data_IF_186508823590
#
_entry.id   IF_186508823590
#
_cell.length_a   1.000
_cell.length_b   1.000
_cell.length_c   1.000
_cell.angle_alpha   90.00
_cell.angle_beta   90.00
_cell.angle_gamma   90.00
#
_symmetry.space_group_name_H-M   'P 1'
#
loop_
_entity.id
_entity.type
_entity.pdbx_description
1 polymer ?
#
# COMPACT_ATOMS: atom_id res chain seq x y z
N UNK A 1 -37.55 12.76 -4.41
CA UNK A 1 -36.55 12.86 -4.96
C UNK A 1 -35.27 12.79 -4.10
N UNK A 2 -34.36 11.85 -3.96
CA UNK A 2 -33.11 11.16 -3.53
C UNK A 2 -32.23 12.45 -3.27
N UNK A 3 -32.12 13.48 -2.50
CA UNK A 3 -31.44 14.68 -2.29
C UNK A 3 -30.08 13.56 -1.47
N UNK A 4 -29.00 13.61 -1.94
CA UNK A 4 -27.57 12.65 -1.76
C UNK A 4 -26.77 14.23 -0.67
N UNK A 5 -27.46 14.73 0.38
CA UNK A 5 -26.78 15.71 0.86
C UNK A 5 -25.68 14.91 1.53
N UNK A 6 -24.43 15.15 0.83
CA UNK A 6 -23.22 14.08 1.82
C UNK A 6 -22.32 14.51 1.00
N UNK A 7 -20.84 14.20 1.28
CA UNK A 7 -20.01 14.01 0.35
C UNK A 7 -20.10 12.21 -0.57
N UNK A 8 -19.91 12.61 -1.60
CA UNK A 8 -19.81 11.69 -2.72
C UNK A 8 -19.39 10.48 -2.10
N UNK A 9 -19.55 8.98 -2.24
CA UNK A 9 -19.62 7.94 -1.71
C UNK A 9 -18.32 7.46 -2.59
N UNK A 10 -17.20 7.76 -2.04
CA UNK A 10 -16.05 6.80 -3.05
C UNK A 10 -16.52 5.29 -3.38
N UNK A 11 -16.21 5.17 -4.57
CA UNK A 11 -16.62 3.98 -5.27
C UNK A 11 -15.60 2.97 -4.62
N UNK A 12 -14.18 3.14 -4.29
CA UNK A 12 -13.44 2.44 -4.00
C UNK A 12 -12.33 3.15 -2.86
N UNK A 13 -12.92 3.37 -1.49
CA UNK A 13 -12.01 4.18 -0.56
C UNK A 13 -11.23 3.45 0.45
N UNK A 14 -9.59 3.59 0.51
CA UNK A 14 -8.81 3.52 0.89
C UNK A 14 -9.00 3.10 2.70
N UNK A 15 -10.29 2.20 2.86
CA UNK A 15 -10.56 1.87 4.10
C UNK A 15 -10.27 0.87 4.95
N UNK A 16 -9.16 0.27 4.22
CA UNK A 16 -8.22 -1.21 4.90
C UNK A 16 -6.77 -0.26 5.78
N UNK A 17 -6.84 -0.88 7.10
CA UNK A 17 -5.93 -1.52 7.48
C UNK A 17 -5.12 -2.38 7.48
N UNK A 18 -4.01 -2.34 7.38
CA UNK A 18 -3.31 -3.54 7.86
C UNK A 18 -1.98 -3.01 8.38
N UNK A 19 -2.27 -4.20 9.81
CA UNK A 19 -1.45 -3.61 10.80
C UNK A 19 -0.25 -5.08 10.65
N UNK A 20 0.85 -4.93 11.11
CA UNK A 20 2.11 -6.31 10.92
C UNK A 20 2.84 -5.84 12.00
N UNK A 21 2.77 -6.82 12.65
CA UNK A 21 4.55 -7.17 12.84
C UNK A 21 5.91 -7.37 12.53
N UNK A 22 6.28 -6.80 12.58
CA UNK A 22 8.13 -6.50 11.71
C UNK A 22 9.23 -6.70 13.17
N UNK A 23 10.39 -7.68 12.58
CA UNK A 23 11.60 -6.98 13.48
C UNK A 23 12.16 -6.20 13.21
N UNK A 24 13.13 -5.45 13.41
CA UNK A 24 13.92 -4.59 13.60
C UNK A 24 14.34 -4.66 12.68
N UNK A 25 15.27 -5.62 11.83
CA UNK A 25 15.91 -6.00 10.75
C UNK A 25 14.86 -5.46 9.06
N UNK A 26 13.85 -6.46 9.55
CA UNK A 26 12.58 -6.34 8.52
C UNK A 26 12.07 -4.61 8.27
N UNK A 27 11.89 -3.82 9.52
CA UNK A 27 11.48 -2.73 9.41
C UNK A 27 12.71 -1.75 8.87
N UNK A 28 13.98 -1.92 8.83
CA UNK A 28 14.83 -1.46 8.78
C UNK A 28 15.28 -1.10 7.47
N UNK A 29 15.00 -2.84 6.44
CA UNK A 29 14.92 -2.87 5.03
C UNK A 29 13.69 -2.18 4.56
N UNK A 30 12.77 -2.01 5.22
CA UNK A 30 11.16 -1.26 4.09
C UNK A 30 11.81 -0.09 4.07
N UNK A 31 13.13 0.75 5.67
CA UNK A 31 12.99 2.27 5.28
C UNK A 31 14.30 2.49 4.19
N UNK A 32 14.94 1.70 4.17
CA UNK A 32 16.28 1.15 3.15
C UNK A 32 15.41 1.56 1.37
N UNK A 33 14.39 0.88 1.49
CA UNK A 33 13.74 0.75 0.45
C UNK A 33 13.18 1.63 -0.20
N UNK A 34 12.51 2.63 0.83
CA UNK A 34 11.67 3.37 1.40
C UNK A 34 12.47 4.87 0.52
N UNK A 35 13.45 4.52 1.29
CA UNK A 35 14.52 6.11 0.84
C UNK A 35 15.15 5.96 -0.73
N UNK A 36 15.66 4.98 -1.09
CA UNK A 36 16.07 4.83 -2.36
C UNK A 36 14.98 4.76 -3.46
N UNK A 37 13.08 4.44 -3.14
CA UNK A 37 12.69 4.54 -3.70
C UNK A 37 11.84 6.11 -3.85
N UNK A 38 12.27 6.89 -2.47
CA UNK A 38 11.77 8.22 -2.41
C UNK A 38 10.49 7.69 -2.20
N UNK A 39 9.94 7.08 -1.80
CA UNK A 39 8.65 6.48 -1.27
C UNK A 39 8.13 6.61 0.09
N UNK A 40 6.72 6.33 0.49
CA UNK A 40 6.15 6.26 1.75
C UNK A 40 6.77 4.61 2.29
N UNK A 41 7.00 3.90 3.19
CA UNK A 41 7.28 2.97 3.77
C UNK A 41 5.55 1.93 3.23
N UNK A 42 4.35 2.77 3.20
CA UNK A 42 3.36 1.65 2.96
C UNK A 42 3.43 1.65 1.21
N UNK A 43 3.79 2.61 0.67
CA UNK A 43 3.98 2.60 -1.12
C UNK A 43 4.75 1.60 -1.10
N UNK A 44 6.18 1.81 -0.73
CA UNK A 44 6.98 0.53 -0.66
C UNK A 44 6.61 -0.74 -0.47
N UNK A 45 5.87 -0.32 0.14
CA UNK A 45 5.35 -2.47 0.02
C UNK A 45 4.50 -2.88 -0.85
N UNK A 46 3.49 -1.77 -0.80
CA UNK A 46 2.19 -1.95 -2.05
C UNK A 46 2.87 -2.10 -3.64
N UNK A 47 4.50 -1.69 -3.92
CA UNK A 47 5.46 -1.35 -4.92
C UNK A 47 5.60 -2.92 -4.62
N UNK A 48 6.16 -3.38 -4.03
CA UNK A 48 7.12 -4.78 -3.35
C UNK A 48 5.95 -5.60 -4.05
N UNK A 49 4.43 -5.60 -3.66
CA UNK A 49 3.61 -6.42 -3.78
C UNK A 49 3.18 -6.29 -5.65
N UNK A 50 3.60 -5.02 -5.84
CA UNK A 50 3.57 -4.98 -7.41
C UNK A 50 4.17 -6.09 -8.36
N UNK A 51 5.62 -5.79 -8.07
CA UNK A 51 6.22 -6.62 -8.64
C UNK A 51 5.85 -7.73 -8.18
N UNK A 52 5.87 -8.40 -7.56
CA UNK A 52 5.83 -9.50 -7.33
C UNK A 52 4.50 -10.37 -8.45
N UNK A 53 3.67 -9.32 -8.28
CA UNK A 53 2.31 -9.77 -9.05
C UNK A 53 2.81 -9.74 -10.76
N UNK A 54 3.45 -8.99 -10.75
CA UNK A 54 4.27 -9.14 -12.45
C UNK A 54 4.69 -10.03 -12.70
N UNK A 55 5.71 -10.83 -11.85
CA UNK A 55 6.35 -11.90 -11.84
C UNK A 55 5.57 -13.34 -11.99
N UNK A 56 4.72 -12.88 -11.06
CA UNK A 56 3.89 -14.21 -10.77
C UNK A 56 2.73 -14.07 -11.91
N UNK A 57 2.55 -13.42 -12.79
CA UNK A 57 1.71 -13.50 -13.81
C UNK A 57 2.48 -13.38 -15.06
N UNK A 58 4.05 -13.48 -15.25
CA UNK A 58 4.93 -14.27 -16.15
C UNK A 58 4.98 -15.55 -16.28
N UNK A 59 4.72 -16.13 -15.36
CA UNK A 59 4.95 -17.53 -14.76
C UNK A 59 3.50 -18.46 -15.30
#
# INVERSE_FOLDING_TARGET
MLAKIGRPKSLNPKNKRLEIRLTEEEYKKIEDCSRYLKKSRAETILEGIKRIEVELKKK
#
